data_IF_525673401490
#
_entry.id   IF_525673401490
#
_cell.length_a   1.000
_cell.length_b   1.000
_cell.length_c   1.000
_cell.angle_alpha   90.00
_cell.angle_beta   90.00
_cell.angle_gamma   90.00
#
_symmetry.space_group_name_H-M   'P 1'
#
loop_
_entity.id
_entity.type
_entity.pdbx_description
1 polymer ?
#
# COMPACT_ATOMS: atom_id res chain seq x y z
N UNK A 1 -24.68 -3.95 -34.38
CA UNK A 1 -23.90 -3.23 -35.39
C UNK A 1 -22.43 -3.23 -34.04
N UNK A 2 -21.71 -4.20 -34.04
CA UNK A 2 -20.81 -4.10 -32.89
C UNK A 2 -19.13 -3.20 -33.52
N UNK A 3 -19.42 -1.86 -33.29
CA UNK A 3 -18.18 -1.90 -33.03
C UNK A 3 -17.03 -1.83 -32.05
N UNK A 4 -16.46 -3.32 -32.33
CA UNK A 4 -15.23 -3.40 -31.45
C UNK A 4 -14.04 -3.25 -31.65
N UNK A 5 -13.38 -2.99 -30.92
CA UNK A 5 -12.15 -2.44 -30.93
C UNK A 5 -11.02 -3.45 -31.14
N UNK A 6 -10.24 -4.14 -32.57
CA UNK A 6 -9.61 -5.38 -32.88
C UNK A 6 -8.19 -5.08 -32.21
N UNK A 7 -7.68 -6.27 -30.92
CA UNK A 7 -6.53 -5.63 -30.67
C UNK A 7 -5.63 -6.90 -31.10
N UNK A 8 -4.38 -7.02 -31.48
CA UNK A 8 -3.74 -8.07 -31.81
C UNK A 8 -3.22 -8.94 -30.48
N UNK A 9 -2.89 -10.05 -30.88
CA UNK A 9 -2.88 -11.08 -29.57
C UNK A 9 -1.49 -10.31 -28.50
N UNK A 10 -1.47 -10.25 -27.62
CA UNK A 10 -0.04 -10.24 -26.90
C UNK A 10 1.02 -10.87 -27.57
N UNK A 11 1.91 -10.07 -27.82
CA UNK A 11 3.38 -10.15 -27.85
C UNK A 11 4.22 -11.19 -26.72
N UNK A 12 3.48 -11.01 -25.72
CA UNK A 12 4.30 -11.17 -24.23
C UNK A 12 3.10 -11.99 -23.33
N UNK A 13 3.58 -12.85 -23.19
CA UNK A 13 2.98 -13.55 -22.15
C UNK A 13 3.91 -13.31 -20.88
N UNK A 14 2.87 -12.09 -19.70
CA UNK A 14 3.25 -11.80 -18.88
C UNK A 14 3.17 -13.08 -17.43
N UNK A 15 4.28 -13.84 -16.66
CA UNK A 15 4.42 -14.73 -15.76
C UNK A 15 3.05 -14.84 -15.02
N UNK A 16 2.57 -13.51 -14.54
CA UNK A 16 0.94 -13.03 -14.34
C UNK A 16 -0.02 -13.31 -14.56
N UNK A 17 0.34 -13.93 -16.17
CA UNK A 17 -0.93 -14.09 -17.09
C UNK A 17 -1.50 -15.33 -16.74
N UNK A 18 -3.04 -15.25 -16.03
CA UNK A 18 -3.47 -16.43 -15.60
C UNK A 18 -4.58 -16.88 -16.98
N UNK A 19 -4.02 -17.98 -17.96
CA UNK A 19 -4.79 -18.49 -19.00
C UNK A 19 -6.21 -19.05 -18.77
N UNK A 20 -6.70 -19.02 -17.62
CA UNK A 20 -7.94 -19.77 -17.10
C UNK A 20 -8.99 -18.07 -17.09
N UNK A 21 -8.58 -17.19 -17.08
CA UNK A 21 -9.15 -16.15 -17.38
C UNK A 21 -9.77 -16.15 -19.17
N UNK A 22 -9.94 -17.28 -19.82
CA UNK A 22 -10.02 -16.91 -21.32
C UNK A 22 -11.00 -15.85 -21.32
N UNK A 23 -11.32 -15.27 -21.87
CA UNK A 23 -12.33 -13.70 -22.89
C UNK A 23 -13.12 -14.89 -23.45
N UNK A 24 -14.59 -14.83 -22.81
CA UNK A 24 -15.42 -15.17 -23.93
C UNK A 24 -15.46 -14.13 -24.76
N UNK A 25 -14.86 -14.15 -25.95
CA UNK A 25 -15.12 -13.42 -26.99
C UNK A 25 -16.27 -13.81 -27.70
N UNK A 26 -17.04 -12.90 -28.64
CA UNK A 26 -18.35 -13.44 -29.15
C UNK A 26 -17.81 -13.97 -30.16
N UNK A 27 -18.49 -14.57 -31.24
CA UNK A 27 -18.47 -15.09 -32.79
C UNK A 27 -17.43 -14.25 -33.50
N UNK A 28 -17.56 -12.91 -33.22
CA UNK A 28 -16.77 -12.12 -34.42
C UNK A 28 -14.95 -11.68 -33.22
N UNK A 29 -14.96 -12.14 -32.52
CA UNK A 29 -13.61 -12.61 -31.97
C UNK A 29 -13.44 -10.97 -30.96
N UNK A 30 -14.74 -10.05 -30.56
CA UNK A 30 -14.47 -9.21 -29.82
C UNK A 30 -14.82 -9.08 -28.53
N UNK A 31 -14.56 -8.43 -27.68
CA UNK A 31 -15.10 -8.56 -26.23
C UNK A 31 -16.45 -8.08 -25.99
N UNK A 32 -17.03 -8.86 -25.28
CA UNK A 32 -18.42 -8.25 -25.06
C UNK A 32 -18.34 -7.45 -23.74
N UNK A 33 -18.98 -5.86 -23.82
CA UNK A 33 -18.87 -4.86 -22.65
C UNK A 33 -18.85 -5.64 -21.84
N UNK A 34 -19.80 -6.64 -21.18
CA UNK A 34 -20.01 -7.28 -20.09
C UNK A 34 -19.03 -7.80 -19.74
N UNK A 35 -17.99 -8.52 -20.41
CA UNK A 35 -16.97 -9.37 -19.91
C UNK A 35 -15.78 -8.23 -19.65
N UNK A 36 -15.63 -7.15 -20.81
CA UNK A 36 -14.44 -5.97 -20.64
C UNK A 36 -14.71 -5.33 -19.27
N UNK A 37 -16.04 -5.18 -18.76
CA UNK A 37 -16.56 -4.89 -17.63
C UNK A 37 -15.87 -5.70 -16.33
N UNK A 38 -15.78 -7.05 -16.30
CA UNK A 38 -14.66 -7.50 -15.58
C UNK A 38 -13.45 -7.41 -15.29
N UNK A 39 -12.80 -7.25 -16.35
CA UNK A 39 -11.25 -6.64 -16.59
C UNK A 39 -10.81 -5.64 -15.91
N UNK A 40 -11.76 -4.39 -15.35
CA UNK A 40 -11.28 -3.63 -14.64
C UNK A 40 -11.20 -3.96 -13.17
N UNK A 41 -9.55 -3.91 -12.48
CA UNK A 41 -9.59 -3.82 -10.80
C UNK A 41 -10.60 -2.89 -10.23
N UNK A 42 -10.99 -3.18 -9.11
CA UNK A 42 -11.60 -1.60 -8.58
C UNK A 42 -11.02 -1.72 -7.31
N UNK A 43 -11.16 -0.53 -6.55
CA UNK A 43 -9.85 -0.63 -4.85
C UNK A 43 -10.32 -1.89 -3.91
N UNK A 44 -10.84 -2.93 -4.11
CA UNK A 44 -11.26 -3.62 -2.91
C UNK A 44 -11.51 -4.97 -3.79
N UNK A 45 -10.82 -5.17 -5.39
CA UNK A 45 -10.82 -6.48 -6.02
C UNK A 45 -9.89 -7.51 -5.41
N UNK A 46 -10.27 -8.35 -4.86
CA UNK A 46 -9.07 -9.51 -4.51
C UNK A 46 -8.11 -9.76 -5.39
N UNK A 47 -8.33 -9.76 -6.83
CA UNK A 47 -7.32 -9.87 -8.00
C UNK A 47 -6.19 -9.43 -7.88
N UNK A 48 -5.83 -8.15 -7.12
CA UNK A 48 -4.91 -7.27 -6.45
C UNK A 48 -3.77 -8.30 -5.96
N UNK A 49 -4.09 -9.19 -4.99
CA UNK A 49 -3.36 -10.11 -4.44
C UNK A 49 -2.25 -11.16 -5.58
N UNK A 50 -2.96 -11.26 -6.32
CA UNK A 50 -2.64 -12.06 -7.76
C UNK A 50 -1.65 -11.57 -8.33
N UNK A 51 -1.47 -9.86 -8.77
CA UNK A 51 -0.22 -9.06 -9.01
C UNK A 51 0.87 -9.87 -8.66
N UNK A 52 2.11 -10.60 -9.28
CA UNK A 52 3.25 -10.10 -8.55
C UNK A 52 3.99 -9.48 -8.38
N UNK A 53 4.14 -9.73 -6.75
CA UNK A 53 4.93 -8.40 -6.48
C UNK A 53 4.36 -7.79 -5.14
N UNK A 54 2.84 -7.91 -5.54
CA UNK A 54 1.72 -7.26 -4.37
C UNK A 54 1.35 -8.38 -3.52
N UNK A 55 2.32 -8.20 -2.23
CA UNK A 55 1.67 -8.84 -0.95
C UNK A 55 0.86 -7.82 -0.07
N UNK A 56 -0.67 -8.39 0.18
CA UNK A 56 -1.52 -7.55 1.09
C UNK A 56 -0.55 -7.35 2.21
N UNK A 57 -0.38 -5.64 2.91
CA UNK A 57 0.01 -5.34 4.29
C UNK A 57 1.32 -5.38 3.84
N UNK A 58 1.97 -5.88 3.25
CA UNK A 58 3.79 -5.52 2.81
C UNK A 58 4.09 -4.52 2.04
N UNK A 59 4.66 -3.50 1.86
CA UNK A 59 5.55 -2.67 0.95
C UNK A 59 6.52 -3.35 0.41
N UNK A 60 6.11 -3.44 -0.59
CA UNK A 60 7.38 -3.30 -2.17
C UNK A 60 7.64 -2.72 -3.24
N UNK A 61 8.99 -2.04 -2.87
CA UNK A 61 9.49 -1.14 -4.23
C UNK A 61 8.72 -1.47 -5.42
N UNK A 62 8.09 -0.77 -6.60
CA UNK A 62 7.69 -0.53 -7.73
C UNK A 62 6.08 -1.28 -7.56
N UNK A 63 6.04 -1.21 -6.29
CA UNK A 63 4.19 -2.29 -6.96
C UNK A 63 3.02 -1.35 -5.82
N UNK A 64 2.19 -1.93 -6.41
CA UNK A 64 0.90 -0.95 -5.86
C UNK A 64 1.30 -1.04 -3.82
N UNK A 65 0.84 -0.48 -2.92
CA UNK A 65 0.49 -0.74 -1.72
C UNK A 65 -0.94 -0.78 -1.27
N UNK A 66 -1.32 -2.23 -1.07
CA UNK A 66 -2.73 -2.37 -0.68
C UNK A 66 -2.98 -2.65 1.10
N UNK A 67 -3.48 -1.53 1.69
CA UNK A 67 -3.92 -2.10 2.97
C UNK A 67 -4.69 -3.69 2.90
N UNK A 68 -4.17 -4.16 4.02
CA UNK A 68 -5.15 -5.58 4.91
C UNK A 68 -6.08 -4.86 5.27
N UNK A 69 -7.15 -6.32 5.53
CA UNK A 69 -8.34 -5.91 5.76
C UNK A 69 -8.49 -5.50 6.81
N UNK A 70 -7.59 -5.24 7.70
CA UNK A 70 -6.94 -4.74 9.38
C UNK A 70 -6.68 -3.53 9.27
N UNK A 71 -6.33 -2.98 8.23
CA UNK A 71 -6.34 -1.43 7.87
C UNK A 71 -4.59 -0.88 8.44
N UNK A 72 -3.83 -2.45 8.74
CA UNK A 72 -2.54 -2.41 9.14
C UNK A 72 -1.54 -2.48 7.53
N UNK A 73 -0.28 -2.06 7.94
CA UNK A 73 0.82 -2.51 6.60
C UNK A 73 1.85 -2.09 7.58
N UNK A 74 2.97 -3.08 6.98
CA UNK A 74 3.87 -3.75 7.53
C UNK A 74 5.48 -3.58 6.27
N UNK A 75 6.44 -3.74 6.70
CA UNK A 75 7.56 -4.40 5.83
C UNK A 75 8.31 -3.11 5.03
N UNK A 76 8.10 -2.03 5.51
CA UNK A 76 8.77 -0.81 4.95
C UNK A 76 10.29 -0.64 5.52
N UNK A 77 11.18 -0.59 4.63
CA UNK A 77 12.74 -0.32 5.40
C UNK A 77 12.80 0.94 6.28
N UNK A 78 12.25 2.06 5.63
CA UNK A 78 12.12 3.38 5.95
C UNK A 78 10.71 3.44 5.29
N UNK A 79 10.41 4.89 6.51
CA UNK A 79 9.11 5.56 6.25
C UNK A 79 9.44 7.02 6.19
N UNK A 80 9.03 8.01 5.42
CA UNK A 80 9.05 9.65 5.24
C UNK A 80 7.50 9.40 5.42
N UNK A 81 7.37 11.02 6.26
CA UNK A 81 5.77 11.49 5.80
C UNK A 81 5.94 12.74 6.55
N UNK A 82 5.16 13.73 6.09
CA UNK A 82 5.12 14.79 6.66
C UNK A 82 4.57 15.02 7.82
N UNK A 83 3.54 13.86 7.98
CA UNK A 83 3.08 14.33 9.39
C UNK A 83 2.64 12.88 9.56
N UNK A 84 2.90 12.58 11.36
CA UNK A 84 2.78 11.10 11.55
C UNK A 84 2.23 11.28 13.13
N UNK A 85 0.98 10.54 12.42
CA UNK A 85 -0.18 10.74 13.43
C UNK A 85 -0.32 9.14 14.51
N UNK A 86 -0.42 8.84 15.57
CA UNK A 86 -0.60 7.89 16.22
C UNK A 86 0.59 7.33 17.29
N UNK A 87 0.53 6.61 18.15
CA UNK A 87 1.49 5.51 18.67
C UNK A 87 3.12 5.17 18.25
N UNK A 88 3.91 5.43 18.92
CA UNK A 88 5.64 4.93 18.10
C UNK A 88 5.63 4.10 19.20
N UNK A 89 5.62 2.54 18.68
CA UNK A 89 5.60 1.43 19.74
C UNK A 89 6.99 1.01 19.78
N UNK A 90 7.83 1.00 18.93
CA UNK A 90 9.61 0.85 19.28
C UNK A 90 10.34 1.44 20.55
N UNK A 91 10.64 0.54 21.09
CA UNK A 91 11.50 1.27 22.70
C UNK A 91 12.53 2.13 22.23
N UNK A 92 13.37 2.56 22.91
CA UNK A 92 14.52 3.40 22.60
C UNK A 92 14.18 3.70 21.36
N UNK A 93 14.56 5.15 21.55
CA UNK A 93 14.18 6.17 20.15
C UNK A 93 15.60 7.10 20.00
N UNK A 94 16.70 6.66 20.02
CA UNK A 94 17.86 7.41 19.94
C UNK A 94 18.26 8.30 19.33
N UNK A 95 17.40 8.62 17.95
CA UNK A 95 17.68 9.53 16.70
C UNK A 95 16.32 10.76 16.67
N UNK A 96 15.50 10.63 17.43
CA UNK A 96 15.06 12.12 18.30
C UNK A 96 15.90 13.47 18.58
N UNK A 97 15.92 14.28 17.43
CA UNK A 97 16.98 15.42 17.92
C UNK A 97 16.15 16.70 18.50
N UNK A 98 15.08 16.88 18.12
CA UNK A 98 13.67 17.72 18.42
C UNK A 98 12.44 17.17 18.61
N UNK A 99 11.76 18.47 19.89
CA UNK A 99 10.45 17.97 19.85
C UNK A 99 9.70 19.21 19.74
N UNK A 100 8.14 19.27 19.56
CA UNK A 100 7.09 20.50 20.25
C UNK A 100 6.77 20.07 21.49
N UNK A 101 6.24 21.07 21.76
CA UNK A 101 5.47 21.04 23.25
C UNK A 101 4.84 19.76 23.22
N UNK A 102 4.97 18.82 24.24
CA UNK A 102 4.51 18.10 25.24
C UNK A 102 3.74 18.63 25.98
N UNK A 103 2.27 17.79 26.14
CA UNK A 103 1.83 18.31 27.15
C UNK A 103 2.00 17.62 28.56
N UNK A 104 2.22 16.24 27.96
CA UNK A 104 2.42 15.39 29.13
C UNK A 104 3.60 13.99 28.94
N UNK A 105 5.20 14.31 29.84
CA UNK A 105 5.99 13.24 29.39
C UNK A 105 6.20 12.39 31.13
N UNK A 106 5.94 11.27 30.91
CA UNK A 106 5.81 10.23 32.17
C UNK A 106 7.66 9.50 31.48
N UNK A 107 8.45 9.73 32.53
CA UNK A 107 10.07 8.80 33.05
C UNK A 107 9.85 8.26 33.89
N UNK A 108 10.10 7.08 33.89
CA UNK A 108 10.19 6.15 34.62
C UNK A 108 11.91 5.58 35.32
N UNK A 109 12.94 6.97 34.93
CA UNK A 109 14.15 6.77 35.20
C UNK A 109 14.56 8.47 35.70
N UNK A 110 15.51 8.66 35.66
CA UNK A 110 16.48 10.00 35.60
C UNK A 110 16.34 11.21 34.20
N UNK A 111 15.77 12.18 34.72
CA UNK A 111 15.35 13.14 33.46
C UNK A 111 16.73 13.66 33.75
N UNK A 112 17.64 14.08 32.64
CA UNK A 112 18.89 14.81 32.39
C UNK A 112 18.53 15.95 31.76
N UNK A 113 18.71 16.98 32.06
CA UNK A 113 18.79 18.56 30.82
C UNK A 113 20.63 18.89 30.38
N UNK A 114 20.70 19.36 29.37
CA UNK A 114 22.03 19.51 29.11
C UNK A 114 21.75 20.99 28.83
N UNK A 115 20.75 21.66 28.98
CA UNK A 115 20.52 22.90 28.72
C UNK A 115 19.62 23.87 29.68
N UNK A 116 19.09 24.84 29.35
CA UNK A 116 18.01 25.76 30.65
C UNK A 116 16.93 25.25 30.61
N UNK A 117 16.15 24.31 31.79
CA UNK A 117 14.99 23.94 31.93
C UNK A 117 14.25 25.08 32.61
N UNK A 118 12.95 25.41 32.72
CA UNK A 118 12.03 26.29 33.31
C UNK A 118 11.09 25.23 33.97
N UNK A 119 10.35 24.86 34.87
CA UNK A 119 9.28 24.45 35.61
C UNK A 119 8.55 26.07 36.01
N UNK A 120 7.26 24.87 35.37
CA UNK A 120 5.93 25.68 35.77
C UNK A 120 5.37 24.72 36.72
N UNK A 121 5.34 25.10 37.68
CA UNK A 121 3.84 24.77 38.29
C UNK A 121 2.65 25.39 38.44
#
# INVERSE_FOLDING_TARGET
MSSGFSYPQPSFQSSIYNPAFYLSLDSSGYLTYDYAQTLYLTKNDYRMTYLSGVVPGKASIGSALVLGASGNTSGFSSLSATNLTGTIQTGSQPNITSLGFLTDLTISGNLSFSGSSRLKG
#
